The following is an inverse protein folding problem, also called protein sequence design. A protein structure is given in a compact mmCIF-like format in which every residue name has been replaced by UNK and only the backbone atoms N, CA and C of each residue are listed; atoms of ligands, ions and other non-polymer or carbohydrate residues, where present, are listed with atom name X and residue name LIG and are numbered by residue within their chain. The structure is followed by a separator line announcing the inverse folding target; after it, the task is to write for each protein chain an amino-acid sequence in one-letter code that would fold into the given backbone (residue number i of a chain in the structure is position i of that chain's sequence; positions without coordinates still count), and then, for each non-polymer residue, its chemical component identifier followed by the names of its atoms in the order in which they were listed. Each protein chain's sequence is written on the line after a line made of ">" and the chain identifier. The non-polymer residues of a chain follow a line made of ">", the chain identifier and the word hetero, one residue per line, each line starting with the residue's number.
data_IF_024836169946
#
_entry.id   IF_024836169946
#
_cell.length_a   1.000
_cell.length_b   1.000
_cell.length_c   1.000
_cell.angle_alpha   90.00
_cell.angle_beta   90.00
_cell.angle_gamma   90.00
#
_symmetry.space_group_name_H-M   'P 1'
#
loop_
_entity.id
_entity.type
_entity.pdbx_description
1 polymer ?
#
# COMPACT_ATOMS: atom_id res chain seq x y z
N UNK A 1 9.01 -28.51 5.16
CA UNK A 1 8.08 -27.73 4.43
C UNK A 1 7.01 -26.89 5.52
N UNK A 2 7.35 -25.71 4.92
CA UNK A 2 6.54 -24.24 5.18
C UNK A 2 4.69 -24.66 4.89
N UNK A 3 3.79 -24.02 5.68
CA UNK A 3 2.23 -24.11 4.90
C UNK A 3 2.46 -22.28 4.74
N UNK A 4 1.84 -21.63 3.47
CA UNK A 4 2.05 -20.21 3.19
C UNK A 4 0.56 -20.15 2.42
N UNK A 5 0.39 -19.31 2.39
CA UNK A 5 -0.35 -18.60 1.13
C UNK A 5 0.15 -17.33 0.40
N UNK A 6 -0.15 -17.39 -1.08
CA UNK A 6 0.47 -16.32 -1.77
C UNK A 6 -0.74 -15.59 -2.27
N UNK A 7 -0.58 -14.16 -2.33
CA UNK A 7 -0.94 -12.84 -2.14
C UNK A 7 -0.54 -11.92 -3.08
N UNK A 8 -1.19 -10.79 -3.60
CA UNK A 8 -0.37 -9.95 -4.32
C UNK A 8 -1.79 -8.76 -4.20
N UNK A 9 -0.43 -7.78 -4.21
CA UNK A 9 -1.48 -6.41 -3.15
C UNK A 9 -1.95 -5.43 -4.09
N UNK A 10 -2.95 -4.39 -4.11
CA UNK A 10 -3.07 -3.88 -5.08
C UNK A 10 -2.44 -3.28 -5.73
N UNK A 11 -2.61 -3.33 -6.89
CA UNK A 11 -1.57 -2.11 -8.39
C UNK A 11 -0.27 -2.93 -8.20
N UNK A 12 0.02 -4.04 -7.86
CA UNK A 12 1.25 -4.90 -7.90
C UNK A 12 0.87 -6.05 -9.43
N UNK A 13 2.38 -6.61 -9.85
CA UNK A 13 2.30 -7.69 -10.44
C UNK A 13 3.48 -8.69 -9.62
N UNK A 14 3.70 -9.02 -8.18
CA UNK A 14 4.21 -9.44 -7.65
C UNK A 14 3.49 -10.31 -6.46
N UNK A 15 3.59 -11.79 -6.33
CA UNK A 15 2.79 -12.44 -5.13
C UNK A 15 4.11 -12.51 -4.48
N UNK A 16 3.64 -12.40 -3.21
CA UNK A 16 4.03 -12.86 -1.45
C UNK A 16 3.27 -13.87 -0.93
N UNK A 17 4.46 -14.33 -0.51
CA UNK A 17 3.77 -15.66 0.93
C UNK A 17 3.46 -14.64 1.97
N UNK A 18 2.49 -15.25 2.81
CA UNK A 18 2.17 -15.17 4.26
C UNK A 18 2.09 -16.47 5.16
N UNK A 19 2.00 -16.38 6.20
CA UNK A 19 1.69 -17.71 7.14
C UNK A 19 0.28 -17.69 7.36
N UNK A 20 -0.44 -18.87 6.90
CA UNK A 20 -2.10 -18.51 7.20
C UNK A 20 -2.18 -18.30 8.48
N UNK A 21 -1.62 -19.05 9.40
CA UNK A 21 -2.14 -18.85 10.96
C UNK A 21 -3.42 -19.54 11.46
N UNK A 22 -3.89 -20.67 10.44
CA UNK A 22 -5.05 -21.28 11.15
C UNK A 22 -5.68 -21.10 9.78
N UNK A 23 -5.95 -20.01 9.03
CA UNK A 23 -6.88 -19.75 8.41
C UNK A 23 -6.51 -20.44 6.96
N UNK A 24 -7.79 -20.93 6.60
CA UNK A 24 -8.27 -21.51 4.87
C UNK A 24 -8.59 -20.39 4.13
N UNK A 25 -7.66 -19.97 2.93
CA UNK A 25 -7.93 -19.06 2.18
C UNK A 25 -7.48 -19.13 1.05
N UNK A 26 -8.98 -19.13 -0.03
CA UNK A 26 -8.72 -19.81 -1.84
C UNK A 26 -8.88 -18.87 -2.23
N UNK A 27 -8.05 -18.91 -3.88
CA UNK A 27 -7.69 -17.93 -4.48
C UNK A 27 -8.76 -17.52 -4.81
N UNK A 28 -8.71 -16.02 -4.88
CA UNK A 28 -9.64 -14.87 -4.98
C UNK A 28 -10.08 -14.41 -3.85
N UNK A 29 -10.07 -14.68 -2.91
CA UNK A 29 -10.37 -14.48 -1.69
C UNK A 29 -9.68 -13.14 -0.99
N UNK A 30 -9.88 -12.69 -0.36
CA UNK A 30 -9.32 -11.07 0.02
C UNK A 30 -8.74 -11.38 1.66
N UNK A 31 -7.80 -10.93 1.62
CA UNK A 31 -7.34 -11.20 3.12
C UNK A 31 -6.72 -9.60 3.75
N UNK A 32 -6.21 -9.38 5.23
CA UNK A 32 -5.62 -8.23 5.75
C UNK A 32 -4.36 -8.72 6.44
N UNK A 33 -3.36 -8.65 5.99
CA UNK A 33 -2.39 -8.84 6.23
C UNK A 33 -1.84 -8.40 6.89
N UNK A 34 -0.70 -8.43 8.15
CA UNK A 34 0.02 -7.50 8.60
C UNK A 34 2.11 -7.69 7.70
N UNK A 35 2.39 -6.25 7.62
CA UNK A 35 3.92 -6.42 7.04
C UNK A 35 4.67 -5.13 8.02
N UNK A 36 5.98 -5.42 7.38
CA UNK A 36 6.45 -4.59 8.35
C UNK A 36 6.58 -3.16 8.57
N UNK A 37 5.90 -2.53 6.85
CA UNK A 37 4.77 -1.11 7.04
C UNK A 37 3.60 -0.96 7.91
N UNK A 38 2.98 -1.70 8.51
CA UNK A 38 1.35 -2.01 8.98
C UNK A 38 0.75 -2.72 8.19
N UNK A 39 -0.56 -2.38 8.06
CA UNK A 39 -1.84 -3.37 7.52
C UNK A 39 -1.63 -3.24 6.29
N UNK A 40 -2.26 -4.14 5.59
CA UNK A 40 -2.36 -4.25 4.05
C UNK A 40 -3.56 -5.37 2.96
N UNK A 41 -3.78 -4.77 2.68
CA UNK A 41 -5.12 -5.61 2.02
C UNK A 41 -4.48 -6.08 0.85
N UNK A 42 -5.17 -7.81 0.60
CA UNK A 42 -4.03 -7.99 -0.63
C UNK A 42 -5.06 -9.32 -1.08
N UNK A 43 -5.09 -9.71 -2.32
CA UNK A 43 -5.86 -10.67 -2.85
C UNK A 43 -5.47 -11.90 -2.72
N UNK A 44 -5.87 -12.86 -2.23
CA UNK A 44 -5.02 -14.59 -2.37
C UNK A 44 -4.91 -14.84 -3.97
N UNK A 45 -3.48 -15.43 -4.54
CA UNK A 45 -3.78 -15.55 -6.14
C UNK A 45 -3.39 -17.09 -5.55
N UNK A 46 -2.82 -17.81 -4.42
CA UNK A 46 -2.96 -19.46 -4.58
C UNK A 46 -2.94 -19.51 -2.96
N UNK A 47 -4.30 -20.28 -2.61
CA UNK A 47 -4.59 -20.95 -1.58
C UNK A 47 -3.36 -21.25 -0.51
N UNK A 48 -3.95 -22.40 0.17
CA UNK A 48 -3.20 -22.64 1.44
C UNK A 48 -2.21 -23.89 0.86
N UNK A 49 -0.96 -23.91 0.70
CA UNK A 49 -0.08 -25.02 -0.10
C UNK A 49 0.97 -25.05 1.06
N UNK A 50 2.40 -26.14 0.88
CA UNK A 50 3.17 -25.81 1.17
C UNK A 50 4.53 -25.62 0.90
N UNK A 51 5.82 -25.01 1.14
CA UNK A 51 7.12 -24.80 0.43
C UNK A 51 7.64 -25.10 1.14
N UNK A 52 9.15 -25.58 0.68
CA UNK A 52 10.39 -25.93 0.69
C UNK A 52 10.80 -24.59 2.24
N UNK A 53 11.06 -24.62 3.33
CA UNK A 53 11.98 -24.09 3.73
C UNK A 53 13.05 -22.93 3.74
N UNK A 54 13.35 -23.59 2.39
CA UNK A 54 14.68 -22.78 2.41
C UNK A 54 14.29 -21.50 1.00
N UNK A 55 12.55 -21.81 0.31
CA UNK A 55 12.17 -21.04 -0.33
C UNK A 55 11.86 -19.59 0.64
N UNK A 56 11.44 -19.62 1.84
CA UNK A 56 10.81 -18.89 2.73
C UNK A 56 11.49 -18.00 3.31
N UNK A 57 11.04 -16.36 3.15
CA UNK A 57 12.13 -15.25 4.23
C UNK A 57 11.66 -15.54 5.55
N UNK A 58 12.26 -15.82 6.39
CA UNK A 58 12.00 -15.76 7.79
C UNK A 58 12.42 -14.21 8.13
N UNK A 59 11.53 -13.94 9.35
CA UNK A 59 10.40 -14.33 9.85
C UNK A 59 9.35 -14.14 8.30
N UNK A 60 7.96 -15.00 8.69
CA UNK A 60 6.89 -14.75 7.47
C UNK A 60 5.41 -13.97 8.07
N UNK A 61 5.27 -13.30 7.18
CA UNK A 61 4.47 -12.33 8.52
C UNK A 61 3.09 -13.28 8.01
N UNK A 62 2.33 -12.58 9.26
CA UNK A 62 1.14 -13.56 9.26
C UNK A 62 0.17 -12.65 8.41
N UNK A 63 -1.22 -13.57 7.91
CA UNK A 63 -2.57 -12.96 7.84
C UNK A 63 -3.11 -13.01 9.06
N UNK A 64 -3.81 -11.70 9.30
CA UNK A 64 -4.50 -11.39 10.39
C UNK A 64 -5.98 -12.03 9.76
N UNK A 65 -6.69 -11.64 9.39
CA UNK A 65 -7.82 -12.17 9.16
C UNK A 65 -8.42 -12.04 7.60
N UNK A 66 -9.43 -12.80 6.82
CA UNK A 66 -10.35 -12.50 6.21
C UNK A 66 -10.96 -10.95 6.00
N UNK A 67 -10.63 -10.26 4.71
CA UNK A 67 -11.09 -9.07 4.65
C UNK A 67 -13.10 -8.85 4.64
N UNK A 68 -13.15 -8.05 5.45
CA UNK A 68 -15.08 -7.78 5.56
C UNK A 68 -15.23 -6.60 4.67
N UNK A 69 -16.41 -6.58 4.34
CA UNK A 69 -16.92 -5.44 3.84
C UNK A 69 -16.65 -3.71 4.55
N UNK A 70 -16.40 -3.46 6.07
CA UNK A 70 -15.52 -2.65 6.22
C UNK A 70 -14.23 -2.85 5.70
N UNK A 71 -13.33 -3.39 5.58
CA UNK A 71 -11.82 -3.75 5.00
C UNK A 71 -12.15 -2.88 3.48
N UNK A 72 -12.98 -3.59 2.82
CA UNK A 72 -13.65 -3.33 1.44
C UNK A 72 -13.79 -1.38 1.43
N UNK A 73 -14.56 -1.54 2.06
CA UNK A 73 -15.11 0.05 2.36
C UNK A 73 -13.57 0.94 2.24
N UNK A 74 -13.04 0.60 3.24
CA UNK A 74 -11.64 1.55 3.35
C UNK A 74 -10.94 1.75 2.35
N UNK A 75 -10.95 0.39 1.21
CA UNK A 75 -9.46 0.78 0.19
C UNK A 75 -10.52 1.23 -0.60
N UNK A 76 -11.96 1.14 -0.70
CA UNK A 76 -12.30 2.39 -2.01
C UNK A 76 -12.42 3.84 -1.29
N UNK A 77 -12.14 4.11 0.13
CA UNK A 77 -12.27 5.14 0.16
C UNK A 77 -10.96 5.91 0.11
N UNK A 78 -9.77 5.02 0.28
CA UNK A 78 -8.53 5.51 0.24
C UNK A 78 -8.28 5.37 -1.43
N UNK A 79 -9.04 4.70 -2.46
CA UNK A 79 -8.90 4.59 -3.77
C UNK A 79 -9.30 6.38 -3.97
N UNK A 80 -10.64 6.72 -3.47
CA UNK A 80 -11.29 8.14 -3.72
C UNK A 80 -10.27 9.45 -3.29
N UNK A 81 -9.54 9.02 -2.35
CA UNK A 81 -8.67 10.06 -1.57
C UNK A 81 -7.25 10.37 -2.38
N UNK A 82 -6.89 8.45 -3.03
CA UNK A 82 -5.42 8.84 -3.50
C UNK A 82 -6.21 9.91 -5.09
N UNK A 83 -7.20 9.55 -5.88
CA UNK A 83 -7.39 10.32 -7.03
C UNK A 83 -7.70 11.99 -6.34
N UNK A 84 -8.25 12.38 -5.22
CA UNK A 84 -8.09 13.79 -5.10
C UNK A 84 -6.67 13.82 -4.37
N UNK A 85 -5.98 13.35 -3.99
CA UNK A 85 -4.76 13.60 -3.71
C UNK A 85 -3.70 14.36 -4.97
N UNK A 86 -4.33 13.48 -5.89
CA UNK A 86 -3.33 13.51 -6.99
C UNK A 86 -3.30 14.70 -7.73
N UNK A 87 -4.88 15.26 -7.73
CA UNK A 87 -5.22 16.34 -8.63
C UNK A 87 -4.66 17.81 -7.21
N UNK A 88 -4.82 17.77 -5.97
CA UNK A 88 -4.42 18.51 -5.14
C UNK A 88 -3.27 18.37 -5.26
N UNK A 89 -2.58 17.72 -5.42
CA UNK A 89 -0.78 17.78 -5.35
C UNK A 89 0.11 18.28 -6.61
N UNK A 90 -0.68 17.90 -7.68
CA UNK A 90 -0.69 18.73 -9.02
C UNK A 90 -0.63 19.74 -8.73
N UNK A 91 -1.66 20.55 -8.46
CA UNK A 91 -1.85 22.01 -8.57
C UNK A 91 -1.18 22.63 -7.49
N UNK A 92 -0.28 22.04 -6.35
CA UNK A 92 0.40 22.27 -5.31
C UNK A 92 1.57 22.33 -6.09
N UNK A 93 2.19 21.22 -6.74
CA UNK A 93 3.38 21.47 -7.61
C UNK A 93 3.53 22.85 -8.48
N UNK A 94 2.81 23.32 -9.16
CA UNK A 94 2.83 24.13 -9.83
C UNK A 94 2.34 25.60 -9.46
N UNK A 95 1.66 25.26 -8.17
CA UNK A 95 1.83 27.03 -7.19
C UNK A 95 2.82 27.20 -6.96
N UNK A 96 3.78 25.90 -6.08
CA UNK A 96 5.09 26.06 -5.68
C UNK A 96 6.26 26.30 -6.84
N UNK A 97 5.88 26.15 -8.29
CA UNK A 97 6.64 26.82 -9.45
C UNK A 97 8.08 25.13 -9.03
N UNK A 98 7.64 24.28 -8.92
CA UNK A 98 8.58 22.95 -8.69
C UNK A 98 8.85 22.06 -9.83
N UNK A 99 9.74 22.04 -10.26
CA UNK A 99 10.38 20.94 -11.40
C UNK A 99 10.45 19.66 -11.25
N UNK A 100 8.88 18.95 -10.88
CA UNK A 100 9.26 17.78 -10.79
C UNK A 100 7.30 17.26 -11.25
N UNK A 101 7.53 16.30 -11.63
CA UNK A 101 6.13 15.61 -11.91
C UNK A 101 5.86 14.61 -11.31
N UNK A 102 4.35 14.66 -10.57
CA UNK A 102 3.41 13.68 -9.82
C UNK A 102 3.11 12.33 -10.61
N UNK A 103 3.76 11.28 -10.55
CA UNK A 103 3.47 9.80 -11.44
C UNK A 103 2.21 9.27 -10.62
N UNK A 104 2.40 9.22 -9.50
CA UNK A 104 1.30 8.32 -8.68
C UNK A 104 0.94 8.77 -6.94
N UNK A 105 -0.11 8.44 -6.52
CA UNK A 105 -0.43 8.64 -5.02
C UNK A 105 -0.79 7.48 -4.71
N UNK A 106 -0.43 6.89 -2.98
CA UNK A 106 -0.53 5.73 -2.84
C UNK A 106 -1.23 5.99 -1.09
N UNK A 107 -2.44 5.66 -0.76
CA UNK A 107 -2.45 5.93 0.41
C UNK A 107 -2.31 4.59 1.47
N UNK A 108 -1.84 4.28 2.84
CA UNK A 108 -1.79 3.43 3.39
C UNK A 108 -3.20 2.53 3.63
N UNK A 109 -3.56 1.54 3.90
CA UNK A 109 -4.96 0.72 4.42
C UNK A 109 -5.74 1.44 5.87
N UNK A 110 -4.61 2.39 6.62
CA UNK A 110 -5.05 2.60 7.92
C UNK A 110 -5.12 4.16 7.58
N UNK A 111 -5.18 4.22 6.71
CA UNK A 111 -5.22 5.98 5.88
C UNK A 111 -4.05 6.94 6.65
N UNK A 112 -3.36 6.40 7.36
CA UNK A 112 -2.64 7.55 8.27
C UNK A 112 -1.51 8.02 7.61
N UNK A 113 -0.67 7.50 6.05
CA UNK A 113 -0.23 7.68 5.77
C UNK A 113 -0.40 7.79 4.03
N UNK A 114 0.49 8.94 3.08
CA UNK A 114 0.13 9.09 1.55
C UNK A 114 1.23 8.93 1.25
N UNK A 115 1.42 8.43 0.40
CA UNK A 115 2.99 8.32 -0.50
C UNK A 115 2.93 8.85 -1.91
N UNK A 116 3.41 10.20 -1.95
CA UNK A 116 3.41 10.90 -3.48
C UNK A 116 4.96 10.06 -3.86
N UNK A 117 4.37 9.42 -5.48
CA UNK A 117 5.61 9.17 -6.44
C UNK A 117 5.73 10.14 -6.95
N UNK A 118 7.00 10.49 -7.62
CA UNK A 118 7.35 11.40 -8.60
C UNK A 118 8.37 11.55 -9.11
N UNK A 119 8.91 12.22 -10.06
CA UNK A 119 10.62 12.27 -10.97
C UNK A 119 10.48 13.80 -11.09
N UNK A 120 11.82 14.04 -10.96
CA UNK A 120 12.49 14.79 -11.55
C UNK A 120 13.62 14.72 -12.01
N UNK A 121 14.11 15.80 -12.80
CA UNK A 121 15.34 16.12 -13.39
C UNK A 121 16.47 16.71 -12.88
N UNK A 122 16.15 17.18 -11.72
CA UNK A 122 16.79 17.48 -10.81
C UNK A 122 16.89 17.66 -9.37
N UNK A 123 17.82 18.50 -8.30
CA UNK A 123 17.24 18.64 -6.56
C UNK A 123 16.03 18.98 -6.37
N UNK A 124 14.87 19.19 -6.02
CA UNK A 124 13.87 19.41 -6.16
C UNK A 124 14.12 20.25 -4.23
N UNK A 125 13.72 20.93 -4.23
CA UNK A 125 13.21 21.31 -2.49
C UNK A 125 11.65 21.44 -2.09
N UNK A 126 11.43 20.20 -1.65
CA UNK A 126 9.64 19.94 -1.16
C UNK A 126 9.59 20.39 -0.69
N UNK A 127 10.05 20.84 0.81
CA UNK A 127 10.03 20.96 2.23
C UNK A 127 8.80 21.97 2.33
N UNK A 128 8.19 22.83 2.10
CA UNK A 128 6.86 23.70 1.63
C UNK A 128 5.93 22.89 1.32
N UNK A 129 5.92 22.15 0.33
CA UNK A 129 4.78 21.44 -0.50
C UNK A 129 4.70 20.05 0.43
N UNK A 130 5.89 19.40 1.47
CA UNK A 130 5.40 18.77 2.34
C UNK A 130 4.46 18.73 3.10
N UNK A 131 4.69 20.24 3.84
CA UNK A 131 4.06 20.70 4.75
C UNK A 131 2.70 21.45 4.57
N UNK A 132 2.63 22.41 3.33
CA UNK A 132 1.11 22.09 2.93
C UNK A 132 0.39 20.73 2.71
N UNK A 133 0.95 20.16 1.99
CA UNK A 133 0.12 18.92 2.20
C UNK A 133 -0.15 17.86 2.99
N UNK A 134 0.77 18.00 3.71
CA UNK A 134 0.43 17.64 5.62
C UNK A 134 -0.69 18.54 6.16
N UNK A 135 -0.87 19.54 6.26
CA UNK A 135 -1.82 20.55 6.82
C UNK A 135 -3.10 20.04 6.09
N UNK A 136 -3.21 19.89 4.48
CA UNK A 136 -4.59 19.45 3.65
C UNK A 136 -4.71 18.22 4.33
N UNK A 137 -3.91 17.01 4.06
CA UNK A 137 -4.62 15.90 4.08
C UNK A 137 -4.58 15.36 6.09
N UNK A 138 -4.03 16.10 6.83
CA UNK A 138 -3.78 15.76 8.03
C UNK A 138 -3.26 14.22 8.37
N UNK A 139 -2.66 14.03 7.75
CA UNK A 139 -2.34 12.85 7.42
C UNK A 139 -0.50 12.45 7.36
N UNK A 140 0.56 11.76 7.53
CA UNK A 140 1.91 11.64 7.14
C UNK A 140 2.04 11.80 5.79
N UNK A 141 2.70 12.50 5.37
CA UNK A 141 3.10 12.57 3.77
C UNK A 141 4.79 12.22 3.59
N UNK A 142 4.66 10.69 2.76
CA UNK A 142 6.25 10.67 2.08
C UNK A 142 6.28 10.85 0.85
N UNK A 143 7.59 11.14 0.06
CA UNK A 143 7.76 11.64 -1.23
C UNK A 143 8.76 10.51 -1.67
N UNK A 144 8.91 10.11 -2.58
CA UNK A 144 8.95 9.27 -3.27
C UNK A 144 10.06 9.04 -4.86
#
# INVERSE_FOLDING_TARGET
>A
MTEVISVRFRGGCKNYDFAPKGLTVKMGEEVVVETAQGLEFATCTVGNHEVEDSAVVQPLCPVLRHATDADRAAVERNRRKESEAFDICEKKIADHGLEMKLVNVSCSFDGAKIIFFFTADGRVDFRELVRDLASVFRARIELR
#
